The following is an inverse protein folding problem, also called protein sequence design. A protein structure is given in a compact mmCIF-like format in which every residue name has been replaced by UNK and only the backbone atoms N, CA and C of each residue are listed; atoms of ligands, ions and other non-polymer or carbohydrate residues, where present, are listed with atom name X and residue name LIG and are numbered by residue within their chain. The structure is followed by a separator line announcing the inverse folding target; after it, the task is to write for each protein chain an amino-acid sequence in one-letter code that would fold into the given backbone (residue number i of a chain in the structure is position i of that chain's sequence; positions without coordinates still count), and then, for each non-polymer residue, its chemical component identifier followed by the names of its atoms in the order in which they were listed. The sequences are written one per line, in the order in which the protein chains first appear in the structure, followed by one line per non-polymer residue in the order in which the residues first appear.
data_IF_714122434566
#
_entry.id   IF_714122434566
#
_cell.length_a   1.000
_cell.length_b   1.000
_cell.length_c   1.000
_cell.angle_alpha   90.00
_cell.angle_beta   90.00
_cell.angle_gamma   90.00
#
_symmetry.space_group_name_H-M   'P 1'
#
loop_
_entity.id
_entity.type
_entity.pdbx_description
1 polymer ?
#
# COMPACT_ATOMS: atom_id res chain seq x y z
N UNK A 1 10.99 24.10 2.11
CA UNK A 1 9.74 23.33 2.16
C UNK A 1 10.02 21.71 1.68
N UNK A 2 10.10 20.92 1.82
CA UNK A 2 9.69 19.47 1.21
C UNK A 2 8.67 18.99 0.89
N UNK A 3 8.02 18.55 0.17
CA UNK A 3 6.76 17.68 -0.34
C UNK A 3 7.11 16.15 -0.48
N UNK A 4 6.06 15.51 0.44
CA UNK A 4 6.90 14.20 0.35
C UNK A 4 4.92 13.28 -0.44
N UNK A 5 5.21 12.17 -1.08
CA UNK A 5 3.57 11.72 -1.36
C UNK A 5 3.58 10.45 -0.32
N UNK A 6 2.76 10.94 0.50
CA UNK A 6 2.83 9.76 1.91
C UNK A 6 1.65 8.55 1.36
N UNK A 7 1.42 8.30 0.83
CA UNK A 7 0.04 7.42 -0.13
C UNK A 7 -0.74 7.70 -1.59
N UNK A 8 -0.66 6.68 -2.19
CA UNK A 8 -0.97 6.58 -2.85
C UNK A 8 -2.13 6.06 -3.35
N UNK A 9 -3.42 6.56 -3.88
CA UNK A 9 -4.78 6.08 -3.53
C UNK A 9 -5.13 5.33 -4.96
N UNK A 10 -5.31 3.74 -5.42
CA UNK A 10 -5.64 3.18 -6.62
C UNK A 10 -7.41 2.83 -6.44
N UNK A 11 -8.12 2.90 -7.44
CA UNK A 11 -9.55 2.91 -7.39
C UNK A 11 -9.00 1.36 -8.15
N UNK A 12 -10.00 0.18 -7.50
CA UNK A 12 -10.22 -0.97 -7.69
C UNK A 12 -11.83 -1.52 -7.89
N UNK A 13 -11.69 -2.57 -8.42
CA UNK A 13 -13.14 -3.10 -8.60
C UNK A 13 -13.55 -3.82 -7.51
N UNK A 14 -12.12 -4.59 -6.91
CA UNK A 14 -12.28 -5.93 -6.05
C UNK A 14 -10.54 -5.18 -4.91
N UNK A 15 -10.52 -4.21 -4.30
CA UNK A 15 -9.22 -3.78 -3.51
C UNK A 15 -8.49 -4.94 -2.74
N UNK A 16 -9.08 -6.11 -2.16
CA UNK A 16 -8.48 -6.93 -1.61
C UNK A 16 -7.92 -7.74 -2.63
N UNK A 17 -8.62 -8.41 -3.69
CA UNK A 17 -7.99 -9.01 -4.88
C UNK A 17 -6.75 -8.34 -5.27
N UNK A 18 -6.53 -7.17 -5.70
CA UNK A 18 -5.63 -6.17 -6.19
C UNK A 18 -4.83 -5.97 -5.25
N UNK A 19 -4.75 -5.83 -4.37
CA UNK A 19 -4.02 -5.88 -3.13
C UNK A 19 -3.29 -7.18 -2.85
N UNK A 20 -3.44 -8.40 -3.02
CA UNK A 20 -3.01 -9.14 -2.49
C UNK A 20 -2.06 -9.22 -3.77
N UNK A 21 -2.38 -9.23 -5.15
CA UNK A 21 -1.51 -9.10 -6.53
C UNK A 21 -0.27 -8.39 -5.48
N UNK A 22 -0.45 -6.61 -5.53
CA UNK A 22 0.21 -6.31 -5.02
C UNK A 22 1.68 -6.26 -4.19
N UNK A 23 0.65 -7.05 -3.27
CA UNK A 23 1.39 -8.07 -1.57
C UNK A 23 2.38 -8.38 -2.10
N UNK A 24 2.04 -9.89 -3.32
CA UNK A 24 2.99 -10.62 -3.53
C UNK A 24 3.90 -10.28 -3.84
N UNK A 25 3.63 -9.55 -5.09
CA UNK A 25 4.70 -8.89 -6.15
C UNK A 25 5.60 -7.94 -5.49
N UNK A 26 5.20 -6.78 -4.50
CA UNK A 26 6.66 -6.16 -4.16
C UNK A 26 6.69 -6.62 -2.26
N UNK A 27 6.37 -7.68 -1.84
CA UNK A 27 6.99 -8.32 -0.82
C UNK A 27 6.47 -6.93 0.40
N UNK A 28 5.22 -5.97 0.21
CA UNK A 28 5.04 -5.07 1.03
C UNK A 28 3.64 -6.07 2.02
N UNK A 29 3.54 -5.56 3.78
CA UNK A 29 2.57 -5.63 4.17
C UNK A 29 1.54 -5.02 4.25
N UNK A 30 0.30 -6.13 4.78
CA UNK A 30 -1.19 -4.98 4.36
C UNK A 30 -1.40 -4.70 5.71
N UNK A 31 -1.53 -3.56 6.24
CA UNK A 31 -1.27 -3.05 7.40
C UNK A 31 -2.66 -2.34 7.80
N UNK A 32 -3.80 -2.52 7.02
CA UNK A 32 -4.81 -2.04 7.45
C UNK A 32 -5.99 -2.74 6.06
N UNK A 33 -7.00 -3.20 6.53
CA UNK A 33 -7.80 -3.70 5.60
C UNK A 33 -9.78 -3.74 6.21
N UNK A 34 -10.36 -2.88 5.45
CA UNK A 34 -11.79 -2.88 5.24
C UNK A 34 -12.38 -3.57 4.37
N UNK A 35 -13.79 -3.29 4.31
CA UNK A 35 -14.32 -4.12 3.59
C UNK A 35 -14.09 -3.86 1.93
N UNK A 36 -13.94 -2.48 1.62
CA UNK A 36 -13.54 -2.06 0.89
C UNK A 36 -12.55 -1.23 0.51
N UNK A 37 -11.23 -1.36 1.46
CA UNK A 37 -10.51 -0.19 1.34
C UNK A 37 -9.08 -1.56 1.70
N UNK A 38 -7.96 -1.31 1.31
CA UNK A 38 -6.56 -1.92 1.46
C UNK A 38 -5.56 -0.82 1.87
N UNK A 39 -4.79 -1.46 2.66
CA UNK A 39 -2.98 -0.63 2.34
C UNK A 39 -2.79 -1.44 2.75
N UNK A 40 -1.38 -1.07 1.99
CA UNK A 40 -0.02 -1.75 1.79
C UNK A 40 0.98 -0.87 2.11
N UNK A 41 1.70 -1.13 2.96
CA UNK A 41 2.78 -0.31 3.51
C UNK A 41 4.73 -1.40 3.33
N UNK A 42 5.41 -0.49 2.99
CA UNK A 42 6.77 -1.29 2.74
C UNK A 42 6.86 -2.16 4.42
N UNK A 43 8.00 -2.97 3.68
CA UNK A 43 8.19 -3.82 5.11
C UNK A 43 8.90 -3.18 6.15
N UNK A 44 8.87 -3.84 7.45
CA UNK A 44 9.48 -2.37 8.69
C UNK A 44 11.17 -2.84 8.23
N UNK A 45 11.49 -1.69 8.35
CA UNK A 45 12.92 -1.75 8.56
C UNK A 45 13.59 -1.74 6.88
N UNK A 46 12.94 -2.00 5.94
CA UNK A 46 12.95 -1.79 4.63
C UNK A 46 13.71 -0.91 3.72
N UNK A 47 14.32 -0.60 3.07
CA UNK A 47 15.08 0.38 2.55
C UNK A 47 13.90 1.64 2.05
N UNK A 48 12.39 0.87 1.95
CA UNK A 48 11.58 1.58 1.36
C UNK A 48 10.79 2.02 2.66
N UNK A 49 10.85 1.94 3.73
CA UNK A 49 10.23 2.34 4.74
C UNK A 49 10.15 3.83 5.06
N UNK A 50 8.92 4.47 4.79
CA UNK A 50 9.39 6.01 5.67
C UNK A 50 10.08 6.63 4.58
N UNK A 51 10.05 5.92 2.91
CA UNK A 51 10.33 6.70 1.70
C UNK A 51 9.48 6.64 0.73
N UNK A 52 9.40 5.23 0.32
CA UNK A 52 8.28 5.25 -0.56
C UNK A 52 6.76 5.28 -0.05
N UNK A 53 5.78 5.70 -1.07
CA UNK A 53 4.62 5.72 -0.43
C UNK A 53 3.34 4.82 -0.06
N UNK A 54 2.95 4.98 1.20
CA UNK A 54 1.43 4.15 1.23
C UNK A 54 0.87 3.33 -0.10
N UNK A 55 0.64 2.36 -0.42
CA UNK A 55 -1.21 2.22 -1.27
C UNK A 55 -1.71 2.02 -0.60
N UNK A 56 -2.88 2.49 -1.02
CA UNK A 56 -3.98 2.14 -0.63
C UNK A 56 -5.38 1.77 -1.77
N UNK A 57 -5.80 0.87 -1.69
CA UNK A 57 -6.93 0.44 -2.97
C UNK A 57 -8.16 0.94 -2.42
N UNK A 58 -9.46 1.26 -3.26
CA UNK A 58 -10.28 1.66 -2.71
C UNK A 58 -11.43 0.69 -3.58
#
# INVERSE_FOLDING_TARGET
MELRIQCLCIDATDPARIASFWEAALGWRRTWEEEDQVCLEPPEGSPEDGIAPDLIFL
#
